data_IF_160942397420
#
_entry.id   IF_160942397420
#
_cell.length_a   1.000
_cell.length_b   1.000
_cell.length_c   1.000
_cell.angle_alpha   90.00
_cell.angle_beta   90.00
_cell.angle_gamma   90.00
#
_symmetry.space_group_name_H-M   'P 1'
#
loop_
_entity.id
_entity.type
_entity.pdbx_description
1 polymer ?
#
# COMPACT_ATOMS: atom_id res chain seq x y z
N UNK A 1 70.87 30.55 -42.76
CA UNK A 1 69.45 30.91 -43.14
C UNK A 1 68.37 29.93 -42.19
N UNK A 2 67.24 30.58 -41.57
CA UNK A 2 66.51 29.82 -41.30
C UNK A 2 66.70 28.92 -39.79
N UNK A 3 67.25 29.08 -38.55
CA UNK A 3 65.52 28.95 -37.27
C UNK A 3 64.93 28.00 -37.77
N UNK A 4 64.46 26.75 -36.69
CA UNK A 4 64.13 27.37 -35.13
C UNK A 4 64.35 26.17 -33.88
N UNK A 5 64.86 26.11 -33.07
CA UNK A 5 63.95 26.51 -31.43
C UNK A 5 62.79 25.49 -30.66
N UNK A 6 62.92 25.07 -30.07
CA UNK A 6 62.25 23.85 -29.56
C UNK A 6 60.88 24.97 -28.36
N UNK A 7 59.95 23.71 -28.56
CA UNK A 7 58.96 23.89 -26.88
C UNK A 7 58.23 22.51 -26.86
N UNK A 8 57.75 21.88 -25.60
CA UNK A 8 56.78 20.76 -25.13
C UNK A 8 55.61 22.22 -25.57
N UNK A 9 54.45 21.66 -25.99
CA UNK A 9 53.33 21.76 -25.29
C UNK A 9 52.13 20.24 -24.99
N UNK A 10 51.23 20.38 -23.92
CA UNK A 10 50.49 19.55 -23.42
C UNK A 10 49.24 19.96 -24.14
N UNK A 11 48.90 19.34 -24.77
CA UNK A 11 47.33 19.37 -25.53
C UNK A 11 46.04 19.39 -24.35
N UNK A 12 45.63 20.77 -23.99
CA UNK A 12 44.43 20.82 -23.11
C UNK A 12 43.91 20.58 -24.43
N UNK A 13 42.56 19.97 -24.56
CA UNK A 13 41.29 20.50 -25.05
C UNK A 13 40.28 20.86 -24.90
N UNK A 14 40.95 22.76 -25.11
CA UNK A 14 40.14 23.79 -25.06
C UNK A 14 38.37 23.26 -25.26
N UNK A 15 37.53 23.05 -24.75
CA UNK A 15 36.38 22.48 -24.55
C UNK A 15 35.79 24.06 -25.07
N UNK A 16 35.37 24.38 -26.39
CA UNK A 16 34.60 25.74 -26.87
C UNK A 16 33.38 25.55 -26.26
N UNK A 17 32.81 26.16 -24.55
CA UNK A 17 31.49 26.07 -24.17
C UNK A 17 30.23 26.63 -25.10
N UNK A 18 29.64 25.60 -25.97
CA UNK A 18 28.48 25.80 -26.01
C UNK A 18 27.39 26.22 -24.51
N UNK A 19 26.25 27.69 -24.72
CA UNK A 19 25.99 27.67 -23.71
C UNK A 19 24.44 27.24 -23.64
N UNK A 20 23.92 25.99 -23.70
CA UNK A 20 22.86 25.51 -23.31
C UNK A 20 22.91 24.18 -23.62
N UNK A 21 24.29 23.39 -23.10
CA UNK A 21 24.26 21.66 -23.23
C UNK A 21 24.04 21.75 -21.37
N UNK A 22 22.92 21.57 -20.44
CA UNK A 22 23.05 21.20 -19.03
C UNK A 22 23.84 19.85 -19.18
N UNK A 23 25.02 19.64 -18.51
CA UNK A 23 26.36 18.04 -18.14
C UNK A 23 24.42 17.88 -17.43
N UNK A 24 24.10 16.42 -17.89
CA UNK A 24 23.18 16.11 -18.04
C UNK A 24 24.39 14.72 -16.76
N UNK A 25 24.15 14.58 -15.59
CA UNK A 25 24.59 14.15 -14.26
C UNK A 25 23.92 12.73 -14.64
N UNK A 26 24.72 11.53 -13.44
CA UNK A 26 24.06 10.55 -14.14
C UNK A 26 23.50 10.32 -12.75
N UNK A 27 22.06 10.75 -13.07
CA UNK A 27 20.95 10.29 -12.15
C UNK A 27 19.98 9.55 -12.33
N UNK A 28 19.99 8.57 -13.46
CA UNK A 28 18.81 7.38 -13.63
C UNK A 28 18.93 7.09 -12.10
N UNK A 29 17.54 6.12 -12.33
CA UNK A 29 16.16 6.57 -12.76
C UNK A 29 15.85 8.16 -12.35
N UNK A 30 14.99 8.85 -13.42
CA UNK A 30 14.26 9.98 -12.65
C UNK A 30 13.03 9.41 -12.10
N UNK A 31 12.82 10.39 -11.08
CA UNK A 31 11.13 10.20 -10.97
C UNK A 31 10.16 10.33 -12.39
N UNK A 32 8.72 9.54 -11.23
CA UNK A 32 7.70 9.98 -12.53
C UNK A 32 6.42 10.71 -11.49
N UNK A 33 5.49 10.88 -11.98
CA UNK A 33 4.56 12.32 -11.50
C UNK A 33 4.40 11.53 -9.82
N UNK A 34 4.10 10.87 -9.51
CA UNK A 34 3.92 9.98 -7.99
C UNK A 34 5.22 10.06 -7.37
N UNK A 35 5.97 10.11 -7.71
CA UNK A 35 7.48 9.26 -7.26
C UNK A 35 8.44 11.01 -6.59
N UNK A 36 9.20 10.88 -5.92
CA UNK A 36 10.23 11.84 -5.19
C UNK A 36 11.27 11.23 -5.14
N UNK A 37 12.46 11.80 -5.68
CA UNK A 37 14.07 11.26 -5.13
C UNK A 37 14.37 11.23 -4.08
N UNK A 38 14.04 10.56 -3.29
CA UNK A 38 14.62 10.43 -1.52
C UNK A 38 16.24 10.74 -1.39
N UNK A 39 17.06 9.96 -2.01
CA UNK A 39 18.29 10.13 -2.10
C UNK A 39 18.80 10.21 -3.55
N UNK A 40 20.10 11.04 -3.46
CA UNK A 40 21.10 10.36 -4.43
C UNK A 40 22.54 10.83 -4.02
N UNK A 41 23.33 9.94 -4.90
CA UNK A 41 24.39 10.88 -5.16
C UNK A 41 24.90 10.74 -6.87
N UNK A 42 24.80 11.83 -7.33
CA UNK A 42 24.56 12.10 -8.70
C UNK A 42 26.39 12.75 -8.89
N UNK A 43 26.55 12.05 -9.82
CA UNK A 43 27.94 12.54 -10.80
C UNK A 43 27.87 13.04 -12.04
N UNK A 44 29.03 14.11 -12.31
CA UNK A 44 28.58 14.85 -13.65
C UNK A 44 29.67 15.16 -14.13
N UNK A 45 31.07 14.84 -13.30
CA UNK A 45 32.34 14.29 -14.56
C UNK A 45 32.63 12.93 -14.57
N UNK A 46 34.05 12.95 -14.88
CA UNK A 46 34.53 11.66 -15.68
C UNK A 46 34.30 10.84 -14.06
N UNK A 47 34.93 9.41 -14.11
CA UNK A 47 33.85 8.38 -13.41
C UNK A 47 35.14 7.00 -12.83
N UNK A 48 35.77 6.43 -12.09
CA UNK A 48 36.03 5.51 -11.70
C UNK A 48 35.41 4.46 -11.43
N UNK A 49 35.69 2.97 -11.69
CA UNK A 49 35.48 1.67 -10.99
C UNK A 49 35.28 1.47 -9.51
N UNK A 50 34.85 0.50 -9.00
CA UNK A 50 34.83 0.05 -7.53
C UNK A 50 34.94 1.29 -6.35
N UNK A 51 33.68 1.13 -6.54
CA UNK A 51 33.91 2.13 -4.93
C UNK A 51 34.54 2.32 -3.60
N UNK A 52 35.47 2.66 -3.16
CA UNK A 52 36.06 2.66 -2.23
C UNK A 52 35.18 2.77 -0.88
N UNK A 53 34.16 3.61 -0.96
CA UNK A 53 33.31 3.48 0.41
C UNK A 53 31.77 3.15 0.28
N UNK A 54 31.12 2.55 1.13
CA UNK A 54 30.01 2.01 1.07
C UNK A 54 29.41 3.17 0.70
N UNK A 55 28.07 3.01 -0.12
CA UNK A 55 27.19 3.52 -0.47
C UNK A 55 26.14 3.91 0.71
N UNK A 56 25.70 5.03 1.26
CA UNK A 56 24.54 4.71 2.16
C UNK A 56 24.02 5.38 2.30
N UNK A 57 22.39 5.70 2.43
CA UNK A 57 21.57 6.75 2.43
C UNK A 57 20.93 6.22 3.90
N UNK A 58 19.98 7.44 4.82
CA UNK A 58 19.23 7.99 5.56
C UNK A 58 17.85 8.58 5.15
N UNK A 59 17.00 7.52 6.04
CA UNK A 59 15.43 8.25 5.97
C UNK A 59 15.39 8.39 7.22
N UNK A 60 14.38 9.41 7.51
CA UNK A 60 14.01 9.90 8.90
C UNK A 60 12.43 9.63 9.64
N UNK A 61 12.06 9.33 8.38
CA UNK A 61 10.27 8.54 8.61
C UNK A 61 10.45 7.30 7.65
N UNK A 62 9.40 6.61 7.39
CA UNK A 62 8.93 5.47 6.94
C UNK A 62 8.76 5.84 5.59
N UNK A 63 9.47 5.16 4.40
CA UNK A 63 9.30 5.73 2.90
C UNK A 63 9.23 4.59 2.27
N UNK A 64 8.38 4.72 1.29
CA UNK A 64 7.84 3.49 0.35
C UNK A 64 9.06 3.43 -0.74
N UNK A 65 9.91 2.80 -1.17
CA UNK A 65 10.93 2.88 -2.04
C UNK A 65 10.37 2.07 -3.48
N UNK A 66 10.09 2.54 -4.54
CA UNK A 66 9.67 1.96 -5.60
C UNK A 66 11.10 1.94 -6.94
N UNK A 67 11.83 2.29 -6.55
CA UNK A 67 13.15 2.27 -7.83
C UNK A 67 14.40 2.69 -7.02
N UNK A 68 15.30 1.73 -7.51
CA UNK A 68 16.53 1.75 -7.28
C UNK A 68 17.53 1.71 -8.11
N UNK A 69 18.44 3.15 -9.18
CA UNK A 69 19.13 2.58 -9.88
C UNK A 69 20.90 3.16 -9.69
N UNK A 70 21.87 2.37 -9.87
CA UNK A 70 23.18 2.64 -10.02
C UNK A 70 23.82 2.69 -11.73
N UNK A 71 24.92 2.82 -11.47
CA UNK A 71 25.68 3.22 -12.97
C UNK A 71 27.00 3.26 -13.15
N UNK A 72 27.15 2.05 -13.71
CA UNK A 72 28.13 0.60 -13.85
C UNK A 72 28.88 1.47 -15.47
N UNK A 73 30.07 2.01 -15.50
CA UNK A 73 30.51 2.77 -16.69
C UNK A 73 32.00 1.40 -17.03
N UNK A 74 32.36 1.11 -16.34
CA UNK A 74 33.50 -0.02 -16.61
C UNK A 74 34.51 0.26 -17.57
N UNK A 75 34.74 2.05 -17.24
CA UNK A 75 35.60 2.26 -18.34
C UNK A 75 35.08 2.42 -19.79
N UNK A 76 34.20 2.07 -20.09
CA UNK A 76 33.23 2.46 -21.14
C UNK A 76 32.87 1.34 -21.93
N UNK A 77 33.10 0.27 -21.27
CA UNK A 77 32.91 -1.20 -21.74
C UNK A 77 31.12 -1.00 -21.10
N UNK A 78 31.02 -0.48 -19.82
CA UNK A 78 29.36 -1.31 -19.38
C UNK A 78 30.00 -2.54 -18.90
N UNK A 79 28.07 -2.95 -18.94
CA UNK A 79 28.24 -4.42 -18.75
C UNK A 79 27.56 -5.77 -19.69
N UNK A 80 28.00 -6.78 -19.69
CA UNK A 80 27.40 -7.64 -20.50
C UNK A 80 26.20 -8.09 -20.07
N UNK A 81 25.56 -8.31 -18.57
CA UNK A 81 23.96 -8.27 -18.29
C UNK A 81 24.07 -7.23 -16.77
N UNK A 82 23.30 -6.67 -16.70
CA UNK A 82 22.62 -6.21 -15.15
C UNK A 82 22.70 -7.24 -14.04
N UNK A 83 23.20 -6.63 -12.88
CA UNK A 83 23.69 -7.77 -11.93
C UNK A 83 22.26 -7.38 -11.26
N UNK A 84 22.35 -7.94 -9.50
CA UNK A 84 21.08 -7.29 -8.39
C UNK A 84 21.37 -6.14 -7.75
N UNK A 85 20.89 -5.62 -7.22
CA UNK A 85 20.79 -4.55 -6.27
C UNK A 85 20.06 -5.15 -5.04
N UNK A 86 20.25 -4.39 -3.74
CA UNK A 86 19.88 -4.89 -2.63
C UNK A 86 19.99 -3.54 -1.81
N UNK A 87 19.16 -3.92 -0.26
CA UNK A 87 19.61 -3.04 0.58
C UNK A 87 19.93 -3.25 2.06
N UNK A 88 20.77 -3.17 2.74
CA UNK A 88 20.73 -3.80 3.97
C UNK A 88 21.05 -2.48 5.51
N UNK A 89 20.31 -2.83 6.00
CA UNK A 89 19.92 -2.21 7.57
C UNK A 89 21.04 -2.12 8.16
N UNK A 90 21.03 -1.17 9.72
CA UNK A 90 21.92 -1.44 10.59
C UNK A 90 22.08 -2.34 11.20
N UNK A 91 20.63 -3.62 11.18
CA UNK A 91 21.12 -4.59 11.84
C UNK A 91 21.32 -5.68 11.26
N UNK A 92 21.46 -5.55 10.00
CA UNK A 92 22.32 -6.51 8.92
C UNK A 92 21.16 -7.10 7.88
N UNK A 93 19.89 -7.21 8.15
CA UNK A 93 18.79 -7.44 7.28
C UNK A 93 19.06 -7.09 6.03
N UNK A 94 18.88 -7.90 5.28
CA UNK A 94 18.96 -7.45 4.00
C UNK A 94 17.19 -7.57 3.03
N UNK A 95 17.50 -6.51 2.08
CA UNK A 95 16.07 -6.56 1.23
C UNK A 95 16.56 -6.74 0.06
N UNK A 96 15.89 -7.47 -0.73
CA UNK A 96 16.55 -8.38 -2.14
C UNK A 96 17.30 -9.40 -2.07
N UNK A 97 18.41 -9.33 -2.43
CA UNK A 97 18.89 -8.92 -3.60
C UNK A 97 17.67 -8.99 -5.21
N UNK A 98 17.34 -8.02 -6.05
CA UNK A 98 16.55 -7.49 -6.77
C UNK A 98 17.24 -7.76 -8.00
N UNK A 99 16.70 -8.51 -8.98
CA UNK A 99 17.59 -8.01 -10.70
C UNK A 99 17.43 -7.01 -11.36
N UNK A 100 18.19 -6.26 -11.17
CA UNK A 100 18.19 -4.75 -12.45
C UNK A 100 17.47 -5.26 -13.50
N UNK A 101 17.34 -4.70 -14.33
CA UNK A 101 16.88 -3.61 -15.67
C UNK A 101 18.37 -3.17 -16.21
N UNK A 102 18.81 -3.33 -17.49
CA UNK A 102 19.65 -2.38 -18.13
C UNK A 102 19.85 -1.02 -18.90
N UNK A 103 20.04 -0.23 -19.20
CA UNK A 103 19.64 0.72 -20.17
C UNK A 103 21.49 1.12 -20.57
N UNK A 104 21.14 1.93 -21.99
CA UNK A 104 22.67 2.55 -22.21
C UNK A 104 22.78 3.35 -21.84
N UNK A 105 24.27 3.65 -21.19
CA UNK A 105 24.79 4.30 -20.69
C UNK A 105 25.09 5.85 -22.05
N UNK A 106 25.76 6.97 -21.18
CA UNK A 106 25.84 8.10 -22.32
C UNK A 106 27.56 7.61 -23.04
N UNK A 107 27.21 7.99 -24.34
CA UNK A 107 27.78 7.14 -25.63
C UNK A 107 27.32 5.69 -26.29
N UNK A 108 26.26 5.57 -25.56
CA UNK A 108 25.71 4.07 -26.01
C UNK A 108 26.05 2.81 -25.02
N UNK A 109 26.88 2.88 -24.07
CA UNK A 109 28.02 2.52 -23.52
C UNK A 109 26.45 1.38 -22.90
N UNK A 110 26.83 -0.31 -23.30
CA UNK A 110 25.84 -1.22 -22.65
C UNK A 110 25.55 -1.44 -21.22
N UNK A 111 24.72 -1.20 -21.11
CA UNK A 111 23.84 -1.23 -19.39
C UNK A 111 24.68 -1.09 -18.52
N UNK A 112 24.86 0.59 -18.78
CA UNK A 112 25.61 0.73 -17.64
C UNK A 112 24.40 1.74 -17.05
N UNK A 113 23.52 1.58 -17.36
CA UNK A 113 21.97 2.20 -15.78
C UNK A 113 21.61 0.89 -15.47
N UNK A 114 21.49 0.39 -14.48
CA UNK A 114 20.89 -0.82 -14.16
C UNK A 114 19.90 -0.27 -12.56
N UNK A 115 18.44 -0.19 -13.24
CA UNK A 115 17.49 -0.10 -12.54
C UNK A 115 16.90 -1.09 -12.35
N UNK A 116 16.53 -1.36 -11.08
CA UNK A 116 14.87 -1.92 -10.37
C UNK A 116 13.84 -1.20 -9.89
N UNK A 117 13.04 -1.66 -10.38
CA UNK A 117 11.79 -1.10 -10.23
C UNK A 117 10.58 -1.93 -9.32
N UNK A 118 10.44 -1.65 -8.21
CA UNK A 118 9.67 -2.26 -7.07
C UNK A 118 7.79 -2.42 -7.37
N UNK A 119 7.83 -2.68 -8.24
CA UNK A 119 6.18 -2.35 -8.46
C UNK A 119 5.24 -2.47 -7.37
N UNK A 120 5.48 -3.52 -6.65
CA UNK A 120 4.60 -3.43 -5.20
C UNK A 120 5.16 -2.45 -3.95
N UNK A 121 5.72 -1.57 -4.23
CA UNK A 121 7.25 -0.63 -3.20
C UNK A 121 7.62 -1.20 -2.16
N UNK A 122 9.05 -1.09 -1.73
CA UNK A 122 9.57 -1.76 -0.17
C UNK A 122 8.97 -0.73 0.34
N UNK A 123 8.61 -0.79 1.74
CA UNK A 123 8.44 -0.25 2.76
C UNK A 123 9.71 0.05 3.80
N UNK A 124 10.38 0.86 3.72
CA UNK A 124 11.44 0.90 5.00
C UNK A 124 11.23 2.16 6.40
N UNK A 125 11.36 1.46 7.19
CA UNK A 125 11.26 2.62 8.50
C UNK A 125 12.10 3.12 8.23
N UNK A 126 12.10 4.16 9.33
CA UNK A 126 13.39 5.66 9.43
C UNK A 126 14.56 4.73 9.78
N UNK A 127 15.47 4.74 9.56
CA UNK A 127 17.08 4.34 9.47
C UNK A 127 18.43 4.42 8.23
N UNK A 128 19.29 3.87 8.56
CA UNK A 128 20.32 3.75 7.43
C UNK A 128 20.55 2.69 6.90
N UNK A 129 20.64 3.15 5.45
CA UNK A 129 20.93 1.75 4.71
C UNK A 129 22.22 1.67 3.81
N UNK A 130 22.71 0.46 3.64
CA UNK A 130 23.70 0.38 2.83
C UNK A 130 22.98 0.01 1.40
N UNK A 131 23.43 -0.07 0.05
CA UNK A 131 23.32 -0.14 -1.11
C UNK A 131 24.11 -1.45 -1.46
N UNK A 132 24.13 -2.60 -1.85
CA UNK A 132 24.27 -4.11 -2.02
C UNK A 132 24.06 -3.99 -3.82
N UNK A 133 25.12 -4.02 -4.41
CA UNK A 133 25.64 -4.22 -5.69
C UNK A 133 26.22 -5.50 -5.49
N UNK A 134 25.77 -6.37 -6.73
CA UNK A 134 26.74 -7.64 -6.96
C UNK A 134 27.77 -7.50 -7.77
N UNK A 135 27.87 -6.21 -8.45
CA UNK A 135 29.26 -6.17 -9.42
C UNK A 135 29.92 -4.86 -9.00
N UNK A 136 30.39 -4.59 -7.78
CA UNK A 136 30.74 -3.13 -7.44
C UNK A 136 31.99 -2.90 -8.03
N UNK A 137 32.97 -3.83 -8.87
CA UNK A 137 33.91 -3.42 -9.76
C UNK A 137 33.68 -2.98 -11.14
N UNK A 138 32.27 -2.83 -11.21
CA UNK A 138 31.78 -2.36 -12.51
C UNK A 138 31.21 -0.90 -12.34
N UNK A 139 30.83 -0.76 -10.45
CA UNK A 139 29.88 0.66 -10.35
C UNK A 139 30.96 1.62 -10.47
N UNK A 140 30.46 3.02 -11.12
CA UNK A 140 30.83 3.98 -11.22
C UNK A 140 30.49 4.95 -9.50
N UNK A 141 31.58 5.61 -9.73
CA UNK A 141 31.91 6.68 -8.58
C UNK A 141 33.42 7.88 -8.65
N UNK A 142 33.19 9.00 -8.43
CA UNK A 142 34.24 9.95 -8.06
C UNK A 142 34.18 10.43 -7.23
N UNK A 143 34.57 11.58 -6.76
CA UNK A 143 34.89 12.54 -5.81
C UNK A 143 33.88 13.21 -5.07
N UNK A 144 32.88 13.74 -6.17
CA UNK A 144 31.48 14.39 -6.06
C UNK A 144 30.50 13.19 -5.45
N UNK A 145 30.40 12.11 -5.23
CA UNK A 145 29.99 11.62 -4.64
C UNK A 145 30.34 10.82 -3.25
N UNK A 146 31.71 11.60 -3.19
CA UNK A 146 32.13 11.15 -1.97
C UNK A 146 32.79 9.97 -1.88
N UNK A 147 33.44 9.61 -2.71
CA UNK A 147 33.79 8.05 -3.20
C UNK A 147 33.23 7.22 -2.84
N UNK A 148 31.52 7.18 -3.06
CA UNK A 148 30.62 5.98 -3.13
C UNK A 148 29.59 5.71 -4.07
N UNK A 149 29.41 4.73 -4.76
CA UNK A 149 28.93 4.35 -5.86
C UNK A 149 27.81 5.36 -6.13
N UNK A 150 27.62 5.50 -7.55
CA UNK A 150 26.61 6.50 -8.47
C UNK A 150 25.19 5.63 -7.99
N UNK A 151 24.47 6.60 -7.06
CA UNK A 151 23.12 5.57 -6.91
C UNK A 151 21.81 7.08 -6.89
N UNK A 152 21.03 6.44 -7.35
CA UNK A 152 19.61 7.55 -6.99
C UNK A 152 18.46 6.18 -6.48
N UNK A 153 17.46 6.73 -5.40
CA UNK A 153 16.32 5.70 -4.40
C UNK A 153 15.54 6.97 -4.63
N UNK A 154 14.59 6.51 -5.04
CA UNK A 154 13.04 7.00 -5.86
C UNK A 154 12.17 6.69 -4.76
N UNK A 155 11.47 7.24 -4.26
CA UNK A 155 9.82 6.41 -3.92
C UNK A 155 8.92 7.29 -4.33
N UNK A 156 7.40 6.68 -3.06
CA UNK A 156 6.44 7.12 -3.32
C UNK A 156 6.16 9.18 -2.75
N UNK A 157 6.28 9.67 -3.52
CA UNK A 157 5.87 11.36 -2.89
C UNK A 157 5.38 11.23 -1.53
N UNK A 158 5.12 12.03 -0.41
CA UNK A 158 4.19 11.65 0.66
C UNK A 158 2.77 12.68 -0.08
N UNK A 159 1.90 11.29 0.15
CA UNK A 159 0.45 11.87 -0.40
C UNK A 159 0.31 12.17 -1.86
N UNK A 160 1.15 11.31 -2.83
CA UNK A 160 1.00 10.57 -4.13
C UNK A 160 1.14 9.55 -3.84
N UNK A 161 0.18 8.38 -3.48
CA UNK A 161 -0.05 7.39 -4.23
C UNK A 161 -0.76 7.13 -5.32
N UNK A 162 0.19 8.07 -6.35
CA UNK A 162 -0.39 8.07 -7.86
C UNK A 162 -0.10 6.91 -8.35
N UNK A 163 -0.51 5.64 -8.74
CA UNK A 163 -0.59 4.90 -9.28
C UNK A 163 -1.03 2.93 -8.17
N UNK A 164 -1.20 3.14 -6.72
CA UNK A 164 -1.27 1.83 -6.16
C UNK A 164 -2.68 2.28 -6.00
N UNK A 165 -2.97 0.69 -6.77
CA UNK A 165 -4.72 0.49 -6.67
C UNK A 165 -5.19 0.60 -5.21
N UNK A 166 -5.94 2.15 -5.10
CA UNK A 166 -6.50 1.59 -3.50
C UNK A 166 -6.60 0.29 -2.84
N UNK A 167 -6.54 -0.47 -1.86
CA UNK A 167 -6.93 -1.91 -1.72
C UNK A 167 -8.33 -1.54 -1.34
N UNK A 168 -8.65 -1.07 -0.91
CA UNK A 168 -10.73 -0.47 -0.35
C UNK A 168 -11.27 -0.09 -1.59
N UNK A 169 -10.25 -0.01 -2.76
CA UNK A 169 -11.75 0.39 -4.15
C UNK A 169 -12.10 -1.08 -4.36
N UNK A 170 -12.00 -2.23 -4.04
CA UNK A 170 -12.29 -3.84 -4.76
C UNK A 170 -13.50 -3.52 -3.67
N UNK A 171 -13.92 -3.05 -2.54
CA UNK A 171 -14.49 -3.22 -1.33
C UNK A 171 -15.08 -2.40 -0.81
N UNK A 172 -16.20 -1.82 -1.94
CA UNK A 172 -17.02 -0.50 -1.77
C UNK A 172 -16.00 0.93 -1.77
N UNK A 173 -15.82 1.69 -2.54
CA UNK A 173 -15.47 2.64 -3.01
C UNK A 173 -16.64 3.62 -3.58
N UNK A 174 -17.11 4.75 -2.76
CA UNK A 174 -18.14 5.63 -3.02
C UNK A 174 -17.65 6.40 -3.71
N UNK A 175 -18.47 6.26 -4.72
CA UNK A 175 -18.49 7.85 -6.00
C UNK A 175 -19.14 9.02 -4.85
N UNK A 176 -18.63 9.78 -5.19
CA UNK A 176 -19.25 11.09 -4.62
C UNK A 176 -19.47 12.08 -6.02
N UNK A 177 -20.50 11.80 -6.34
CA UNK A 177 -20.93 13.47 -7.28
C UNK A 177 -20.75 14.59 -6.53
N UNK A 178 -20.72 15.41 -7.58
CA UNK A 178 -20.06 16.98 -7.34
C UNK A 178 -21.78 17.33 -6.54
N UNK A 179 -21.17 17.78 -5.49
CA UNK A 179 -22.43 18.90 -4.38
C UNK A 179 -23.04 20.31 -4.92
N UNK A 180 -24.04 20.61 -4.26
CA UNK A 180 -24.64 21.86 -4.55
C UNK A 180 -23.68 22.80 -3.68
N UNK A 181 -23.75 24.33 -3.78
CA UNK A 181 -23.31 25.33 -2.83
C UNK A 181 -23.85 25.25 -1.41
N UNK A 182 -25.21 24.96 -1.44
CA UNK A 182 -26.00 24.61 -0.33
C UNK A 182 -26.02 23.18 0.20
N UNK A 183 -25.75 22.03 -0.30
CA UNK A 183 -25.32 20.59 0.12
C UNK A 183 -23.72 20.06 -0.67
N UNK A 184 -23.09 20.89 0.39
CA UNK A 184 -21.72 19.98 0.49
C UNK A 184 -21.65 18.77 0.84
N UNK A 185 -22.13 18.16 1.75
CA UNK A 185 -21.70 17.14 2.91
C UNK A 185 -22.29 15.55 2.43
N UNK A 186 -21.40 14.20 2.33
CA UNK A 186 -21.99 13.01 2.65
C UNK A 186 -21.97 12.22 3.76
N UNK A 187 -22.62 11.65 3.79
CA UNK A 187 -22.74 10.70 4.79
C UNK A 187 -21.43 9.67 4.43
N UNK A 188 -20.57 9.44 5.81
CA UNK A 188 -19.83 8.43 5.00
C UNK A 188 -19.65 7.34 6.22
N UNK A 189 -18.79 6.04 6.21
CA UNK A 189 -18.71 5.24 6.90
C UNK A 189 -18.67 5.39 8.72
N UNK A 190 -19.42 4.41 9.43
CA UNK A 190 -19.22 4.41 11.00
C UNK A 190 -17.91 3.29 11.09
N UNK A 191 -17.08 3.65 11.85
CA UNK A 191 -16.12 2.85 11.80
C UNK A 191 -15.81 2.73 13.41
N UNK A 192 -14.99 1.43 13.56
CA UNK A 192 -14.05 1.53 15.25
C UNK A 192 -13.78 2.54 15.19
N UNK A 193 -13.15 2.95 16.69
CA UNK A 193 -11.85 3.53 17.22
C UNK A 193 -10.68 2.70 16.17
N UNK A 194 -9.45 3.66 15.85
CA UNK A 194 -8.14 2.71 14.96
C UNK A 194 -7.67 3.82 14.04
N UNK A 195 -6.95 2.90 13.43
CA UNK A 195 -5.81 3.54 12.56
C UNK A 195 -6.32 3.40 11.44
N UNK A 196 -6.56 4.49 10.57
CA UNK A 196 -7.40 4.12 9.12
C UNK A 196 -6.59 5.25 8.08
N UNK A 197 -6.71 4.11 6.74
CA UNK A 197 -6.20 5.30 5.47
C UNK A 197 -6.92 5.72 4.67
N UNK A 198 -7.35 6.80 4.41
CA UNK A 198 -8.43 6.82 3.54
C UNK A 198 -7.96 7.28 1.88
N UNK A 199 -8.49 7.03 1.06
CA UNK A 199 -7.93 6.33 -0.01
C UNK A 199 -8.91 7.83 -1.44
N UNK A 200 -8.60 8.66 -1.78
CA UNK A 200 -9.69 9.57 -2.80
C UNK A 200 -8.70 9.04 -3.77
N UNK A 201 -9.66 10.05 -5.06
CA UNK A 201 -9.23 10.26 -6.38
C UNK A 201 -10.71 10.86 -7.03
N UNK A 202 -9.51 12.22 -7.79
CA UNK A 202 -10.72 13.01 -8.92
C UNK A 202 -10.90 11.94 -9.74
N UNK A 203 -12.87 12.10 -10.44
CA UNK A 203 -13.04 11.19 -11.59
C UNK A 203 -12.98 11.73 -12.58
N UNK A 204 -12.49 12.23 -13.50
CA UNK A 204 -12.52 12.42 -14.93
C UNK A 204 -13.03 11.34 -15.58
N UNK A 205 -12.58 10.30 -15.52
CA UNK A 205 -13.27 9.33 -16.52
C UNK A 205 -15.01 8.85 -15.92
N UNK A 206 -15.08 8.12 -17.22
CA UNK A 206 -16.97 7.58 -17.02
C UNK A 206 -16.99 6.30 -15.62
N UNK A 207 -16.32 6.05 -15.38
CA UNK A 207 -16.41 4.64 -14.53
C UNK A 207 -16.16 5.30 -13.45
N UNK A 208 -17.54 5.03 -12.80
CA UNK A 208 -18.53 4.52 -11.74
C UNK A 208 -17.51 3.79 -10.70
N UNK A 209 -16.72 4.35 -9.58
CA UNK A 209 -16.26 3.97 -8.50
C UNK A 209 -14.70 3.88 -8.67
N UNK A 210 -14.17 4.60 -10.19
CA UNK A 210 -12.78 4.17 -10.22
C UNK A 210 -12.22 5.83 -10.78
N UNK A 211 -11.50 6.29 -9.95
CA UNK A 211 -10.61 7.25 -10.06
C UNK A 211 -9.56 7.69 -11.26
N UNK A 212 -9.02 8.34 -11.40
CA UNK A 212 -7.92 8.61 -12.53
C UNK A 212 -6.57 8.01 -12.27
N UNK A 213 -6.60 8.84 -10.70
CA UNK A 213 -5.56 8.28 -9.82
C UNK A 213 -5.82 8.23 -8.69
N UNK A 214 -5.09 7.38 -7.68
CA UNK A 214 -5.94 7.00 -6.31
C UNK A 214 -4.84 8.18 -5.56
N UNK A 215 -5.34 8.49 -4.28
CA UNK A 215 -3.91 9.58 -3.50
C UNK A 215 -4.46 8.78 -2.05
N UNK A 216 -3.64 8.48 -0.89
CA UNK A 216 -4.41 8.24 0.15
C UNK A 216 -3.81 9.45 1.38
N UNK A 217 -4.87 9.34 2.37
CA UNK A 217 -4.34 10.14 3.55
C UNK A 217 -4.51 9.72 4.26
N UNK A 218 -3.61 9.79 5.60
CA UNK A 218 -3.12 8.71 6.85
C UNK A 218 -2.16 7.66 6.60
N UNK A 219 -1.60 7.38 7.56
CA UNK A 219 -2.56 6.58 8.68
C UNK A 219 -2.88 7.13 9.87
N UNK A 220 -4.31 7.43 10.27
CA UNK A 220 -4.75 8.78 11.18
C UNK A 220 -5.79 7.55 12.44
N UNK A 221 -5.30 8.32 13.33
CA UNK A 221 -6.37 7.59 14.16
C UNK A 221 -7.88 8.35 14.57
N UNK A 222 -8.49 7.94 14.44
CA UNK A 222 -10.17 7.64 14.79
C UNK A 222 -10.03 7.52 15.86
N UNK A 223 -10.95 8.59 16.82
CA UNK A 223 -11.46 7.96 18.24
C UNK A 223 -13.08 8.14 18.23
N UNK A 224 -13.13 6.84 19.42
CA UNK A 224 -14.85 6.58 19.27
C UNK A 224 -15.32 8.17 20.12
N UNK A 225 -16.67 8.40 19.62
CA UNK A 225 -17.69 9.10 19.51
C UNK A 225 -17.00 10.46 19.40
N UNK A 226 -16.17 10.29 17.97
CA UNK A 226 -15.65 11.61 17.57
C UNK A 226 -16.35 11.58 16.29
N UNK A 227 -16.85 12.69 15.43
CA UNK A 227 -17.43 13.15 14.33
C UNK A 227 -16.10 13.40 13.34
N UNK A 228 -16.05 13.62 12.04
CA UNK A 228 -14.94 14.23 11.38
C UNK A 228 -15.51 14.15 9.82
N UNK A 229 -14.81 15.23 9.32
CA UNK A 229 -15.00 15.50 7.91
C UNK A 229 -13.73 15.08 7.40
N UNK A 230 -13.85 14.71 5.78
CA UNK A 230 -12.82 15.17 5.01
C UNK A 230 -13.29 15.49 3.92
N UNK A 231 -12.16 16.26 3.65
CA UNK A 231 -12.66 17.39 2.28
C UNK A 231 -11.77 16.57 1.08
N UNK A 232 -12.60 15.46 0.11
CA UNK A 232 -12.19 14.96 -0.63
C UNK A 232 -11.40 15.83 -2.33
N UNK A 233 -10.94 17.06 -1.84
CA UNK A 233 -10.83 18.14 -2.91
C UNK A 233 -9.27 18.52 -2.18
N UNK A 234 -9.54 18.99 -1.05
CA UNK A 234 -8.07 19.24 -0.31
C UNK A 234 -7.60 18.03 0.45
N UNK A 235 -7.95 16.74 0.40
CA UNK A 235 -7.49 15.71 0.60
C UNK A 235 -6.75 15.53 2.35
N UNK A 236 -7.73 16.57 3.06
CA UNK A 236 -7.49 16.86 4.61
C UNK A 236 -8.70 15.82 5.44
N UNK A 237 -8.76 15.44 6.54
CA UNK A 237 -9.31 14.91 7.58
C UNK A 237 -9.18 16.37 8.99
N UNK A 238 -10.42 16.62 9.27
CA UNK A 238 -10.95 17.35 10.30
C UNK A 238 -11.68 17.29 11.50
N UNK A 239 -11.31 17.16 12.72
CA UNK A 239 -12.48 16.63 13.82
C UNK A 239 -13.61 17.86 13.71
N UNK A 240 -15.25 17.65 13.88
CA UNK A 240 -16.06 18.33 13.33
C UNK A 240 -16.97 18.03 14.70
N UNK A 241 -18.07 18.94 14.81
CA UNK A 241 -19.24 18.32 15.31
C UNK A 241 -20.35 17.83 14.53
N UNK A 242 -21.30 17.10 14.62
CA UNK A 242 -22.62 16.75 13.87
C UNK A 242 -23.30 18.51 13.28
N UNK A 243 -23.11 19.30 14.40
CA UNK A 243 -24.18 20.41 14.00
C UNK A 243 -23.39 21.38 12.83
N UNK A 244 -22.25 20.86 12.95
CA UNK A 244 -21.63 22.18 11.64
C UNK A 244 -22.04 21.55 10.01
N UNK A 245 -22.90 20.76 9.79
CA UNK A 245 -23.28 19.63 8.89
C UNK A 245 -24.79 19.61 8.85
N UNK A 246 -25.00 19.24 9.69
CA UNK A 246 -26.68 18.96 9.99
C UNK A 246 -27.12 19.48 11.57
N UNK A 247 -27.84 20.33 11.75
CA UNK A 247 -28.47 20.35 13.15
C UNK A 247 -29.06 19.23 13.80
N UNK A 248 -29.63 18.33 12.80
CA UNK A 248 -30.30 17.13 13.11
C UNK A 248 -29.60 15.94 13.17
N UNK A 249 -28.78 15.73 13.55
CA UNK A 249 -27.16 15.19 13.75
C UNK A 249 -27.21 14.51 14.91
N UNK A 250 -27.05 13.24 15.05
CA UNK A 250 -26.77 13.32 16.41
C UNK A 250 -25.29 12.61 16.91
N UNK A 251 -24.83 12.73 18.30
CA UNK A 251 -23.33 12.72 18.01
C UNK A 251 -22.99 11.18 17.91
N UNK A 252 -21.58 10.43 17.79
CA UNK A 252 -21.50 9.14 17.70
C UNK A 252 -21.68 8.49 18.87
N UNK A 253 -21.86 7.13 18.86
CA UNK A 253 -21.75 6.34 20.46
C UNK A 253 -20.23 6.40 20.92
N UNK A 254 -20.10 6.51 21.66
CA UNK A 254 -18.15 5.98 22.76
C UNK A 254 -17.47 5.16 21.86
N UNK A 255 -18.05 4.17 21.36
CA UNK A 255 -17.32 2.90 20.34
C UNK A 255 -17.03 3.57 18.91
N UNK A 256 -18.24 4.50 18.34
CA UNK A 256 -18.32 4.73 17.00
C UNK A 256 -17.07 5.86 16.65
N UNK A 257 -16.81 6.07 15.64
CA UNK A 257 -15.66 6.87 14.75
C UNK A 257 -16.80 7.23 13.59
N UNK A 258 -17.75 8.40 13.23
CA UNK A 258 -17.98 9.13 12.03
C UNK A 258 -17.09 9.93 11.31
N UNK A 259 -17.15 9.80 10.18
CA UNK A 259 -16.60 10.26 9.21
C UNK A 259 -17.83 10.47 8.10
N UNK A 260 -17.82 12.14 7.67
CA UNK A 260 -18.66 12.45 6.68
C UNK A 260 -17.66 13.20 5.20
N UNK A 261 -17.97 13.23 4.07
CA UNK A 261 -17.22 13.54 3.10
C UNK A 261 -17.70 15.25 2.68
N UNK A 262 -16.87 16.17 2.37
CA UNK A 262 -16.77 17.44 2.20
C UNK A 262 -16.91 17.63 0.67
N UNK A 263 -18.12 17.43 -0.54
CA UNK A 263 -17.51 17.11 -1.73
C UNK A 263 -17.28 18.07 -2.57
N UNK A 264 -16.57 17.88 -3.66
CA UNK A 264 -16.37 19.43 -4.71
C UNK A 264 -17.72 19.72 -5.11
N UNK A 265 -17.92 20.88 -5.85
CA UNK A 265 -18.92 21.29 -6.62
C UNK A 265 -18.82 21.58 -8.18
N UNK A 266 -17.45 21.21 -8.24
CA UNK A 266 -17.27 21.07 -10.20
C UNK A 266 -17.16 19.23 -10.21
N UNK A 267 -16.32 18.98 -9.77
CA UNK A 267 -16.41 17.21 -10.04
C UNK A 267 -16.41 16.15 -9.25
N UNK A 268 -16.49 14.99 -9.75
CA UNK A 268 -16.89 13.84 -8.57
C UNK A 268 -15.41 13.24 -8.65
N UNK A 269 -15.53 12.91 -7.09
CA UNK A 269 -14.78 11.89 -6.32
C UNK A 269 -14.98 10.77 -6.19
N UNK A 270 -14.09 9.67 -6.12
CA UNK A 270 -14.00 8.35 -5.31
C UNK A 270 -13.32 8.37 -4.19
N UNK A 271 -13.63 7.65 -3.22
CA UNK A 271 -12.91 7.37 -1.74
C UNK A 271 -13.19 6.22 -1.07
N UNK A 272 -12.38 5.30 -0.86
CA UNK A 272 -12.23 4.61 0.00
C UNK A 272 -11.56 4.49 1.39
N UNK A 273 -12.24 3.96 2.57
CA UNK A 273 -11.19 3.74 3.62
C UNK A 273 -10.80 2.07 4.16
N UNK A 274 -9.55 2.43 4.19
CA UNK A 274 -8.59 0.72 4.98
C UNK A 274 -8.88 0.97 5.75
N UNK A 275 -8.83 0.26 6.97
CA UNK A 275 -8.27 -0.21 8.18
C UNK A 275 -9.70 -1.03 9.21
N UNK A 276 -8.83 -0.82 10.59
CA UNK A 276 -7.90 -0.64 11.26
C UNK A 276 -6.60 -0.92 11.47
N UNK A 277 -5.61 -0.41 10.82
CA UNK A 277 -4.06 -0.85 10.01
C UNK A 277 -3.39 -1.22 11.07
N UNK A 278 -3.21 -0.88 12.58
CA UNK A 278 -2.27 -1.29 13.49
C UNK A 278 -2.68 -2.52 14.12
N UNK A 279 -3.69 -3.51 13.35
CA UNK A 279 -3.65 -4.94 14.24
C UNK A 279 -2.62 -5.85 13.34
N UNK A 280 -1.82 -5.61 15.12
CA UNK A 280 -0.59 -6.67 14.80
C UNK A 280 -1.49 -7.78 14.69
N UNK A 281 -0.86 -8.28 13.25
CA UNK A 281 -1.58 -9.42 12.58
C UNK A 281 -2.36 -9.63 12.02
N UNK A 282 -2.47 -8.95 11.00
CA UNK A 282 -3.46 -9.66 8.97
C UNK A 282 -4.89 -9.85 9.51
N UNK A 283 -5.39 -9.51 10.43
CA UNK A 283 -6.76 -10.00 10.60
C UNK A 283 -7.82 -8.94 11.59
N UNK A 284 -8.47 -8.22 11.05
CA UNK A 284 -9.83 -7.57 11.15
C UNK A 284 -10.30 -6.98 9.75
N UNK A 285 -10.69 -8.11 9.33
CA UNK A 285 -11.80 -7.23 8.23
C UNK A 285 -13.22 -8.06 8.15
N UNK A 286 -13.22 -9.40 8.67
CA UNK A 286 -14.59 -10.19 8.81
C UNK A 286 -14.83 -10.47 10.31
N UNK A 287 -14.57 -9.69 11.67
CA UNK A 287 -15.42 -9.47 12.85
C UNK A 287 -16.78 -8.43 12.70
N UNK A 288 -17.75 -8.79 13.38
CA UNK A 288 -19.00 -8.87 13.65
C UNK A 288 -20.14 -9.97 13.48
N UNK A 289 -21.26 -9.20 12.72
CA UNK A 289 -22.66 -10.36 12.98
C UNK A 289 -22.74 -11.19 11.79
N UNK A 290 -22.95 -12.49 11.61
CA UNK A 290 -23.09 -13.35 10.53
C UNK A 290 -24.19 -13.97 10.32
N UNK A 291 -24.49 -14.19 9.28
CA UNK A 291 -25.86 -14.93 9.26
C UNK A 291 -25.40 -16.72 8.33
N UNK A 292 -25.51 -17.60 8.96
CA UNK A 292 -24.85 -19.23 8.18
C UNK A 292 -25.74 -19.73 8.18
N UNK A 293 -26.01 -20.28 6.90
CA UNK A 293 -26.61 -21.57 6.41
C UNK A 293 -26.12 -22.72 6.02
N UNK A 294 -26.36 -23.99 6.24
CA UNK A 294 -25.09 -25.20 5.88
C UNK A 294 -26.39 -26.30 5.74
N UNK A 295 -25.82 -27.18 4.90
CA UNK A 295 -26.38 -28.91 5.14
C UNK A 295 -25.26 -29.80 5.25
N UNK A 296 -25.40 -30.92 6.48
CA UNK A 296 -25.03 -31.58 6.81
C UNK A 296 -25.49 -33.46 6.32
N UNK A 297 -24.12 -33.92 5.40
CA UNK A 297 -24.71 -34.98 4.68
C UNK A 297 -25.38 -36.01 5.86
N UNK A 298 -26.61 -36.50 5.45
CA UNK A 298 -27.54 -37.27 6.75
C UNK A 298 -28.40 -36.27 7.67
N UNK A 299 -28.03 -35.38 7.63
CA UNK A 299 -28.88 -34.36 8.35
C UNK A 299 -29.79 -33.23 7.96
N UNK A 300 -30.98 -32.47 8.13
CA UNK A 300 -31.58 -31.41 7.24
C UNK A 300 -30.61 -30.23 7.42
N UNK A 301 -31.02 -29.15 6.30
CA UNK A 301 -30.54 -28.11 6.22
C UNK A 301 -30.41 -27.45 8.01
N UNK A 302 -29.65 -26.15 8.11
CA UNK A 302 -29.76 -25.73 9.70
C UNK A 302 -29.40 -24.30 8.83
N UNK A 303 -30.03 -23.20 9.83
CA UNK A 303 -29.26 -21.78 9.81
C UNK A 303 -28.82 -21.36 11.06
N UNK A 304 -28.13 -20.18 10.98
CA UNK A 304 -27.33 -19.89 12.55
C UNK A 304 -26.90 -18.45 12.58
N UNK A 305 -27.23 -17.67 13.97
CA UNK A 305 -25.98 -16.79 14.10
C UNK A 305 -25.12 -16.58 14.38
N UNK A 306 -23.91 -16.18 13.30
CA UNK A 306 -22.70 -16.18 14.02
C UNK A 306 -21.94 -14.90 14.09
N UNK A 307 -20.78 -14.77 15.59
CA UNK A 307 -20.25 -13.70 16.11
C UNK A 307 -18.58 -14.13 15.79
N UNK A 308 -18.18 -13.39 15.32
CA UNK A 308 -16.59 -12.81 15.14
C UNK A 308 -15.84 -12.01 16.30
N UNK A 309 -15.90 -12.49 16.72
CA UNK A 309 -14.89 -11.22 18.28
C UNK A 309 -13.63 -10.91 17.50
N UNK A 310 -13.40 -9.32 17.42
CA UNK A 310 -12.14 -8.83 17.24
C UNK A 310 -10.60 -9.60 18.14
N UNK A 311 -10.94 -10.13 19.15
CA UNK A 311 -9.70 -10.88 19.78
C UNK A 311 -10.00 -12.65 19.29
N UNK A 312 -10.43 -13.30 18.32
CA UNK A 312 -10.14 -14.42 18.07
C UNK A 312 -11.26 -15.46 18.51
N UNK A 313 -12.33 -15.36 19.61
CA UNK A 313 -13.10 -16.04 19.89
C UNK A 313 -14.39 -15.84 19.11
N UNK A 314 -14.97 -16.87 19.01
CA UNK A 314 -16.23 -16.93 17.97
C UNK A 314 -17.67 -17.12 19.16
N UNK A 315 -18.87 -17.40 18.60
CA UNK A 315 -19.89 -18.18 18.96
C UNK A 315 -20.74 -17.92 17.65
N UNK A 316 -22.20 -19.11 17.90
CA UNK A 316 -23.18 -18.95 17.30
C UNK A 316 -24.11 -20.08 17.57
N UNK A 317 -25.26 -19.36 17.45
CA UNK A 317 -26.55 -19.92 17.58
C UNK A 317 -27.39 -20.47 16.41
N UNK A 318 -27.67 -21.64 17.25
CA UNK A 318 -28.41 -22.14 15.69
C UNK A 318 -29.97 -21.69 15.68
N UNK A 319 -30.51 -20.85 14.63
CA UNK A 319 -31.68 -20.25 14.03
C UNK A 319 -32.92 -21.52 13.50
N UNK A 320 -32.19 -22.19 12.91
CA UNK A 320 -32.88 -23.20 12.27
C UNK A 320 -32.04 -24.19 12.16
N UNK A 321 -33.03 -25.75 12.18
CA UNK A 321 -32.34 -27.36 12.28
C UNK A 321 -32.94 -27.65 13.43
N UNK A 322 -32.34 -29.00 13.61
CA UNK A 322 -32.78 -30.00 15.11
C UNK A 322 -32.18 -28.99 16.13
N UNK A 323 -31.45 -28.29 16.01
CA UNK A 323 -31.25 -28.07 17.68
C UNK A 323 -30.95 -26.50 17.46
N UNK A 324 -32.38 -25.79 17.16
CA UNK A 324 -32.38 -24.47 17.29
C UNK A 324 -32.45 -24.10 18.79
N UNK A 325 -31.54 -22.64 19.36
CA UNK A 325 -31.29 -22.23 20.15
C UNK A 325 -30.36 -22.58 20.90
N UNK A 326 -29.90 -23.85 20.30
CA UNK A 326 -28.39 -24.09 21.27
C UNK A 326 -27.38 -23.38 20.76
N UNK A 327 -26.47 -22.69 21.62
CA UNK A 327 -25.44 -21.69 21.15
C UNK A 327 -24.07 -22.73 21.50
N UNK A 328 -22.77 -22.22 20.61
CA UNK A 328 -21.46 -23.26 21.10
C UNK A 328 -20.30 -21.51 20.45
N UNK A 329 -19.19 -21.66 21.30
CA UNK A 329 -18.38 -21.23 21.53
C UNK A 329 -16.75 -21.27 21.26
N UNK A 330 -15.82 -20.67 20.37
CA UNK A 330 -14.80 -21.18 20.04
C UNK A 330 -13.73 -20.13 19.41
N UNK A 331 -12.95 -20.45 18.67
CA UNK A 331 -12.36 -19.44 18.41
C UNK A 331 -11.95 -19.45 16.98
N UNK A 332 -11.60 -18.44 16.17
CA UNK A 332 -11.74 -18.40 14.64
C UNK A 332 -10.35 -17.44 14.56
N UNK A 333 -9.50 -17.49 12.93
CA UNK A 333 -8.52 -17.04 12.70
C UNK A 333 -8.53 -16.98 11.25
N UNK A 334 -8.21 -16.04 10.50
CA UNK A 334 -8.23 -15.87 9.25
C UNK A 334 -7.19 -15.65 8.60
N UNK A 335 -6.54 -15.65 7.62
CA UNK A 335 -4.89 -15.46 6.89
C UNK A 335 -4.99 -14.99 6.01
N UNK A 336 -6.09 -14.18 5.24
CA UNK A 336 -6.54 -13.28 4.53
C UNK A 336 -6.54 -14.21 2.87
N UNK A 337 -6.80 -15.28 3.35
CA UNK A 337 -7.05 -16.69 2.22
C UNK A 337 -8.14 -17.69 2.49
N UNK A 338 -8.17 -17.77 3.85
CA UNK A 338 -8.52 -19.04 4.74
C UNK A 338 -9.07 -18.50 5.95
N UNK A 339 -10.79 -18.75 6.15
CA UNK A 339 -10.88 -18.07 7.50
C UNK A 339 -11.17 -19.69 8.20
N UNK A 340 -10.45 -20.34 9.17
CA UNK A 340 -10.67 -21.55 10.28
C UNK A 340 -11.46 -20.64 11.11
N UNK A 341 -12.71 -21.86 11.50
CA UNK A 341 -12.89 -21.65 13.27
C UNK A 341 -13.10 -22.78 13.74
N UNK A 342 -12.98 -22.99 14.92
CA UNK A 342 -12.76 -23.96 15.97
C UNK A 342 -13.68 -24.16 16.78
N UNK A 343 -14.67 -25.11 17.42
CA UNK A 343 -15.90 -24.94 18.18
C UNK A 343 -15.70 -26.16 18.91
N UNK A 344 -16.29 -26.23 20.04
CA UNK A 344 -16.64 -27.37 20.82
C UNK A 344 -17.89 -27.80 20.98
N UNK A 345 -18.38 -29.09 20.53
CA UNK A 345 -19.45 -29.26 20.50
C UNK A 345 -20.46 -30.19 21.65
N UNK A 346 -21.91 -29.54 22.34
CA UNK A 346 -22.25 -29.82 23.42
C UNK A 346 -21.97 -31.69 23.85
N UNK A 347 -21.55 -32.00 23.29
CA UNK A 347 -21.30 -34.18 23.72
C UNK A 347 -20.13 -34.06 24.21
N UNK A 348 -19.09 -33.30 24.48
CA UNK A 348 -17.56 -33.33 24.34
C UNK A 348 -16.66 -33.85 23.76
N UNK A 349 -16.96 -34.27 22.50
CA UNK A 349 -15.89 -34.22 21.53
C UNK A 349 -15.65 -32.85 21.11
N UNK A 350 -14.25 -32.46 20.92
CA UNK A 350 -13.32 -31.68 20.07
C UNK A 350 -13.71 -32.38 18.70
N UNK A 351 -14.86 -31.07 18.38
CA UNK A 351 -14.82 -31.14 16.58
C UNK A 351 -13.62 -30.27 15.87
N UNK A 352 -12.83 -30.37 15.80
CA UNK A 352 -11.65 -30.03 15.07
C UNK A 352 -12.27 -29.53 13.82
N UNK A 353 -13.43 -28.27 14.02
CA UNK A 353 -13.49 -27.89 12.32
C UNK A 353 -12.66 -27.19 11.58
N UNK A 354 -11.93 -27.52 10.40
CA UNK A 354 -10.97 -26.91 9.56
C UNK A 354 -11.91 -26.63 8.35
N UNK A 355 -12.51 -25.33 8.47
CA UNK A 355 -13.04 -24.90 7.04
C UNK A 355 -12.00 -24.22 5.68
N UNK A 356 -11.60 -24.36 5.01
CA UNK A 356 -10.90 -24.42 4.08
C UNK A 356 -11.48 -23.79 2.73
N UNK A 357 -11.86 -22.11 2.64
CA UNK A 357 -12.52 -20.92 1.40
C UNK A 357 -11.52 -21.03 0.48
N UNK A 358 -11.81 -21.37 -0.56
CA UNK A 358 -11.06 -21.45 -1.72
C UNK A 358 -12.02 -20.58 -2.40
N UNK A 359 -11.25 -19.61 -3.38
CA UNK A 359 -11.63 -18.48 -4.25
C UNK A 359 -12.04 -16.93 -3.83
N UNK A 360 -11.21 -16.23 -4.27
CA UNK A 360 -11.47 -14.61 -3.85
C UNK A 360 -12.28 -13.64 -3.74
N UNK A 361 -13.46 -14.58 -5.21
CA UNK A 361 -14.53 -14.16 -5.62
C UNK A 361 -15.63 -14.03 -4.59
N UNK A 362 -15.71 -14.66 -3.78
CA UNK A 362 -17.07 -14.78 -2.52
C UNK A 362 -16.92 -14.26 -1.38
N UNK A 363 -15.77 -13.75 -1.14
CA UNK A 363 -15.42 -13.10 -0.10
C UNK A 363 -15.79 -11.48 -0.20
N UNK A 364 -16.34 -10.79 -1.13
CA UNK A 364 -16.85 -9.80 -1.65
C UNK A 364 -18.63 -8.89 -1.65
N UNK A 365 -19.10 -10.27 -1.55
CA UNK A 365 -20.36 -9.75 -1.03
C UNK A 365 -20.77 -10.01 0.29
N UNK A 366 -19.90 -10.36 1.19
CA UNK A 366 -19.99 -10.93 2.50
C UNK A 366 -20.94 -12.41 2.11
N UNK A 367 -20.70 -12.88 1.70
CA UNK A 367 -21.27 -14.14 1.37
C UNK A 367 -19.99 -15.55 1.36
N UNK A 368 -19.53 -16.00 2.55
CA UNK A 368 -18.66 -17.24 2.27
C UNK A 368 -19.82 -18.35 1.73
N UNK A 369 -19.01 -19.37 0.96
CA UNK A 369 -19.57 -20.76 0.59
C UNK A 369 -18.49 -21.35 1.03
N UNK A 370 -18.61 -22.89 2.03
CA UNK A 370 -17.32 -23.77 2.30
C UNK A 370 -18.05 -25.05 1.50
N UNK A 371 -16.82 -25.62 0.89
CA UNK A 371 -17.51 -26.42 -0.19
C UNK A 371 -16.99 -27.90 0.94
N UNK A 372 -16.42 -27.91 1.09
CA UNK A 372 -16.17 -29.26 2.32
C UNK A 372 -15.99 -28.92 3.81
N UNK A 373 -16.61 -29.17 5.14
CA UNK A 373 -16.32 -29.70 6.39
C UNK A 373 -16.40 -31.46 6.08
N UNK A 374 -16.02 -32.09 7.36
CA UNK A 374 -16.34 -32.93 7.53
C UNK A 374 -17.94 -33.43 7.73
N UNK A 375 -17.84 -34.04 6.72
CA UNK A 375 -19.72 -34.81 6.93
C UNK A 375 -20.50 -32.97 6.15
N UNK A 376 -20.24 -32.58 5.59
CA UNK A 376 -21.15 -31.21 5.40
C UNK A 376 -20.90 -29.97 4.76
N UNK A 377 -21.31 -28.96 4.26
CA UNK A 377 -21.25 -27.77 3.28
C UNK A 377 -21.83 -26.59 4.10
N UNK A 378 -21.16 -25.31 4.24
CA UNK A 378 -22.23 -24.54 4.66
C UNK A 378 -21.58 -22.63 3.88
N UNK A 379 -22.58 -22.24 4.37
CA UNK A 379 -22.45 -20.41 3.47
C UNK A 379 -22.66 -19.64 4.42
N UNK A 380 -21.91 -18.29 4.80
CA UNK A 380 -22.28 -17.35 5.68
C UNK A 380 -22.12 -16.20 5.22
N UNK A 381 -23.49 -15.54 5.39
CA UNK A 381 -23.61 -14.11 4.70
C UNK A 381 -23.28 -13.01 5.87
N UNK A 382 -22.91 -11.50 5.36
CA UNK A 382 -23.03 -10.21 7.00
C UNK A 382 -24.48 -10.01 7.14
N UNK A 383 -24.66 -10.20 8.33
CA UNK A 383 -26.16 -9.73 9.14
C UNK A 383 -25.56 -8.30 8.26
N UNK A 384 -27.09 -8.03 7.55
CA UNK A 384 -27.36 -6.46 7.00
C UNK A 384 -27.99 -6.06 8.75
N UNK A 385 -27.14 -4.81 8.89
CA UNK A 385 -28.14 -3.79 9.91
C UNK A 385 -29.62 -4.24 10.29
N UNK A 386 -29.90 -4.66 11.26
CA UNK A 386 -31.58 -4.75 11.72
C UNK A 386 -32.28 -3.32 10.60
N UNK A 387 -32.88 -3.71 9.88
CA UNK A 387 -33.47 -2.50 9.61
C UNK A 387 -34.89 -2.06 10.69
N UNK A 388 -34.66 -1.00 11.23
CA UNK A 388 -35.59 -0.69 12.14
C UNK A 388 -36.95 -0.08 11.55
N UNK A 389 -37.61 -1.29 11.82
CA UNK A 389 -39.02 -1.04 11.29
C UNK A 389 -39.78 0.16 12.29
N UNK A 390 -39.58 1.54 11.63
CA UNK A 390 -40.94 2.39 12.53
C UNK A 390 -41.89 2.09 11.54
N UNK A 391 -42.66 1.03 13.12
CA UNK A 391 -43.84 0.37 13.00
C UNK A 391 -44.79 1.30 13.80
N UNK A 392 -45.78 2.01 13.15
CA UNK A 392 -46.93 3.03 13.69
C UNK A 392 -46.85 4.61 13.47
#
# INVERSE_FOLDING_TARGET
>A
MRKWIELLAILAMIFIGVPGCVSQCYSLPSPENNEVRIFSQDVCGGVYNNPPSPTVFTIDQTQTITKIGTYHWNNGMGTDYPGTIGLQDQSGRVYGPWQASGQPGQGGVPNAYWTVTLTEGLSLPAGTYEVLDSDPSTWAYNSESGNSGVVSIIGQKAGSDAGSYAPCAAHGAVDLSPGSPTDLYRAGPILASGSYKIWFGKRTGTQIGKPDSWKSYGPVELQGGKFYVFDVVAGDLAQATPQMINPMLSEPAASESLIWYKVSTENAYVVCVEGPLNSANGGQGIAGQWKMAGHQTGFNDWEADLVLNNGGALSWTETKGANVGASRTGTWQYDGKTLTLRWQSPGGGQTNWISQSVSQNNIEDGTYTVESAPGGTWSASRASAPIVNEGI
#
